data_IF_009986973549
#
_entry.id   IF_009986973549
#
_cell.length_a   1.000
_cell.length_b   1.000
_cell.length_c   1.000
_cell.angle_alpha   90.00
_cell.angle_beta   90.00
_cell.angle_gamma   90.00
#
_symmetry.space_group_name_H-M   'P 1'
#
loop_
_entity.id
_entity.type
_entity.pdbx_description
1 polymer ?
#
# COMPACT_ATOMS: atom_id res chain seq x y z
N UNK A 1 -18.39 -43.16 -53.10
CA UNK A 1 -19.01 -41.85 -54.39
C UNK A 1 -20.04 -41.80 -54.04
N UNK A 2 -20.64 -40.98 -53.62
CA UNK A 2 -22.40 -40.26 -54.18
C UNK A 2 -21.90 -38.13 -53.95
N UNK A 3 -22.71 -37.48 -55.06
CA UNK A 3 -22.54 -36.48 -55.19
C UNK A 3 -24.04 -35.86 -54.87
N UNK A 4 -23.65 -35.02 -53.95
CA UNK A 4 -24.76 -33.86 -53.78
C UNK A 4 -24.58 -33.01 -52.85
N UNK A 5 -24.54 -31.21 -53.08
CA UNK A 5 -25.15 -30.26 -53.87
C UNK A 5 -24.68 -28.97 -52.75
N UNK A 6 -23.81 -27.94 -53.39
CA UNK A 6 -23.72 -26.56 -53.11
C UNK A 6 -24.56 -25.93 -51.79
N UNK A 7 -24.12 -25.32 -51.19
CA UNK A 7 -24.32 -24.50 -50.18
C UNK A 7 -22.93 -23.24 -50.34
N UNK A 8 -23.18 -22.19 -50.88
CA UNK A 8 -22.54 -21.03 -50.62
C UNK A 8 -23.23 -19.88 -49.68
N UNK A 9 -22.63 -19.48 -48.70
CA UNK A 9 -22.29 -18.20 -47.68
C UNK A 9 -22.33 -16.95 -48.57
N UNK A 10 -23.32 -15.83 -48.09
CA UNK A 10 -23.38 -14.62 -48.84
C UNK A 10 -22.03 -13.48 -47.99
N UNK A 11 -21.24 -13.01 -48.82
CA UNK A 11 -20.53 -11.69 -48.02
C UNK A 11 -21.23 -10.42 -47.58
N UNK A 12 -21.10 -9.97 -46.82
CA UNK A 12 -21.33 -8.16 -46.51
C UNK A 12 -20.57 -7.43 -47.77
N UNK A 13 -20.85 -6.22 -47.81
CA UNK A 13 -20.25 -5.32 -49.06
C UNK A 13 -18.84 -4.39 -48.83
N UNK A 14 -18.16 -4.01 -49.25
CA UNK A 14 -16.80 -2.98 -48.69
C UNK A 14 -17.74 -2.11 -49.06
N UNK A 15 -17.02 -0.96 -48.25
CA UNK A 15 -17.51 0.36 -48.25
C UNK A 15 -16.32 1.26 -48.40
N UNK A 16 -16.36 2.54 -49.94
CA UNK A 16 -15.25 3.40 -49.72
C UNK A 16 -16.03 4.53 -50.05
N UNK A 17 -15.05 5.12 -50.14
CA UNK A 17 -15.25 6.64 -49.98
C UNK A 17 -15.37 7.88 -50.36
N UNK A 18 -16.01 9.26 -49.86
CA UNK A 18 -15.45 10.25 -50.56
C UNK A 18 -16.20 11.61 -49.71
N UNK A 19 -15.79 12.61 -49.78
CA UNK A 19 -15.02 13.95 -50.43
C UNK A 19 -15.20 15.17 -49.53
N UNK A 20 -14.10 15.56 -49.27
CA UNK A 20 -14.91 17.63 -49.63
C UNK A 20 -15.49 17.79 -48.66
N UNK A 21 -14.68 19.39 -47.78
CA UNK A 21 -13.89 20.50 -48.33
C UNK A 21 -14.40 21.57 -47.34
N UNK A 22 -13.10 22.46 -47.00
CA UNK A 22 -13.42 23.83 -46.82
C UNK A 22 -13.13 23.95 -44.61
N UNK A 23 -13.08 24.92 -44.32
CA UNK A 23 -12.30 26.64 -45.02
C UNK A 23 -10.90 26.66 -43.69
N UNK A 24 -10.43 27.81 -44.07
CA UNK A 24 -9.46 28.01 -43.38
C UNK A 24 -9.88 29.42 -42.16
N UNK A 25 -8.84 29.87 -41.32
CA UNK A 25 -9.01 31.55 -40.34
C UNK A 25 -9.75 32.29 -40.81
N UNK A 26 -9.12 33.40 -39.64
CA UNK A 26 -7.99 33.80 -38.59
C UNK A 26 -7.96 34.15 -37.68
N UNK A 27 -6.92 34.73 -37.26
CA UNK A 27 -6.40 35.64 -35.78
C UNK A 27 -7.25 36.74 -35.19
N UNK A 28 -7.28 37.12 -34.16
CA UNK A 28 -7.16 38.46 -33.72
C UNK A 28 -7.25 38.39 -32.09
N UNK A 29 -6.19 39.34 -31.67
CA UNK A 29 -6.23 39.96 -30.16
C UNK A 29 -7.23 40.53 -29.28
N UNK A 30 -6.61 40.52 -27.67
CA UNK A 30 -7.56 41.56 -27.00
C UNK A 30 -7.13 41.38 -25.31
N UNK A 31 -6.51 42.41 -25.28
CA UNK A 31 -6.13 42.28 -23.62
C UNK A 31 -7.02 43.15 -22.71
N UNK A 32 -6.62 43.43 -20.95
CA UNK A 32 -7.55 42.67 -19.81
C UNK A 32 -8.35 43.92 -19.45
N UNK A 33 -9.32 43.60 -18.45
CA UNK A 33 -10.02 44.26 -17.37
C UNK A 33 -8.92 44.61 -16.55
N UNK A 34 -8.84 45.74 -16.11
CA UNK A 34 -8.27 46.32 -14.84
C UNK A 34 -10.05 46.66 -14.09
N UNK A 35 -9.59 46.42 -12.84
CA UNK A 35 -10.44 46.96 -11.92
C UNK A 35 -9.98 47.91 -10.51
N UNK A 36 -9.68 49.07 -10.93
CA UNK A 36 -9.32 49.97 -9.80
C UNK A 36 -10.67 50.09 -8.30
N UNK A 37 -10.18 49.90 -7.26
CA UNK A 37 -9.95 51.71 -6.41
C UNK A 37 -9.53 51.32 -5.30
N UNK A 38 -9.17 52.67 -5.07
CA UNK A 38 -8.43 53.18 -3.92
C UNK A 38 -8.99 53.60 -2.57
N UNK A 39 -8.76 53.47 -1.52
CA UNK A 39 -8.65 54.63 -0.42
C UNK A 39 -8.22 54.11 0.94
N UNK A 40 -7.02 54.42 1.25
CA UNK A 40 -6.63 55.36 1.85
C UNK A 40 -7.27 55.99 3.21
N UNK A 41 -6.57 55.59 4.60
CA UNK A 41 -6.02 56.48 5.64
C UNK A 41 -7.25 56.40 6.67
N UNK A 42 -7.23 56.34 7.84
CA UNK A 42 -6.50 56.72 8.98
C UNK A 42 -5.91 56.43 10.22
N UNK A 43 -5.21 56.57 10.87
CA UNK A 43 -5.04 56.35 12.41
C UNK A 43 -5.08 57.78 13.00
N UNK A 44 -5.47 58.14 13.99
CA UNK A 44 -4.90 58.38 15.31
C UNK A 44 -5.24 58.09 16.54
N UNK A 45 -4.03 57.83 17.67
CA UNK A 45 -3.78 58.43 19.34
C UNK A 45 -4.94 58.45 20.29
N UNK A 46 -4.91 57.89 20.80
CA UNK A 46 -4.69 58.26 22.60
C UNK A 46 -5.85 59.28 23.21
N UNK A 47 -5.85 59.20 24.77
CA UNK A 47 -6.09 59.68 25.89
C UNK A 47 -6.61 58.31 26.96
N UNK A 48 -6.87 58.67 28.34
CA UNK A 48 -5.75 59.21 29.34
C UNK A 48 -6.30 58.54 30.48
N UNK A 49 -5.59 57.86 31.68
CA UNK A 49 -5.94 57.81 33.13
C UNK A 49 -7.57 57.29 33.32
N UNK A 50 -7.41 56.87 34.57
CA UNK A 50 -7.19 56.85 36.20
C UNK A 50 -7.58 55.61 37.13
N UNK A 51 -7.18 55.10 38.11
CA UNK A 51 -6.21 55.59 39.11
C UNK A 51 -6.36 54.19 40.77
N UNK A 52 -5.60 54.04 40.70
CA UNK A 52 -5.04 53.60 42.29
C UNK A 52 -5.88 52.81 43.56
N UNK A 53 -4.93 51.88 43.73
CA UNK A 53 -5.65 50.65 45.06
C UNK A 53 -5.79 49.68 44.85
N UNK A 54 -5.31 48.38 45.86
CA UNK A 54 -4.63 48.54 46.83
C UNK A 54 -3.48 47.72 46.99
N UNK A 55 -2.45 47.31 47.72
CA UNK A 55 -1.53 46.07 48.17
C UNK A 55 -1.64 45.26 49.38
N UNK A 56 -2.30 44.22 48.99
CA UNK A 56 -1.76 43.02 50.17
C UNK A 56 -1.14 41.72 49.31
N UNK A 57 -0.18 41.55 50.90
CA UNK A 57 0.74 40.18 50.10
C UNK A 57 -0.07 38.77 50.77
N UNK A 58 -0.12 37.93 49.36
CA UNK A 58 -0.53 36.72 50.64
C UNK A 58 0.34 35.62 49.10
N UNK A 59 1.78 35.39 49.48
CA UNK A 59 2.52 34.71 49.41
C UNK A 59 1.64 32.82 49.39
N UNK A 60 1.15 32.79 48.19
CA UNK A 60 0.99 30.39 48.53
C UNK A 60 1.75 30.39 47.24
N UNK A 61 2.74 29.31 47.17
CA UNK A 61 3.36 28.80 46.29
C UNK A 61 1.91 28.00 45.02
N UNK A 62 1.67 28.90 44.05
CA UNK A 62 1.08 27.88 43.02
C UNK A 62 1.68 27.10 42.36
N UNK A 63 2.65 25.86 43.00
CA UNK A 63 3.33 24.74 41.82
C UNK A 63 2.30 24.14 40.92
N UNK A 64 2.40 24.85 40.08
CA UNK A 64 2.54 24.86 38.59
C UNK A 64 3.03 23.62 38.65
N UNK A 65 2.42 22.31 38.05
CA UNK A 65 3.49 20.62 38.34
C UNK A 65 4.30 21.04 37.06
N UNK A 66 5.10 20.87 37.28
CA UNK A 66 6.28 20.91 35.92
C UNK A 66 5.81 19.51 35.41
N UNK A 67 5.38 19.92 33.99
CA UNK A 67 4.98 19.03 33.39
C UNK A 67 6.47 17.76 32.64
N UNK A 68 7.18 17.52 33.73
CA UNK A 68 8.23 17.10 33.39
C UNK A 68 8.54 15.89 32.14
N UNK A 69 8.85 17.23 31.50
CA UNK A 69 9.65 16.53 29.86
C UNK A 69 10.19 15.03 30.09
N UNK A 70 9.53 14.20 29.47
CA UNK A 70 10.09 12.65 30.03
C UNK A 70 11.36 12.31 28.94
N UNK A 71 12.83 12.27 29.96
CA UNK A 71 13.22 12.23 28.86
C UNK A 71 13.45 11.80 27.62
N UNK A 72 13.63 12.65 26.90
CA UNK A 72 13.97 12.28 25.37
C UNK A 72 14.90 11.26 25.18
N UNK A 73 14.70 10.07 24.96
CA UNK A 73 15.38 8.48 25.39
C UNK A 73 16.61 8.75 24.56
N UNK A 74 17.52 9.30 24.97
CA UNK A 74 18.80 9.42 23.81
C UNK A 74 19.29 8.00 23.85
N UNK A 75 19.15 6.86 24.10
CA UNK A 75 19.54 5.77 24.02
C UNK A 75 20.03 5.42 22.47
N UNK A 76 20.54 4.69 21.71
CA UNK A 76 21.09 4.04 20.52
C UNK A 76 19.39 3.28 19.96
N UNK A 77 18.39 3.00 20.51
CA UNK A 77 17.13 2.39 20.48
C UNK A 77 15.69 3.58 20.89
N UNK A 78 15.29 4.42 19.46
CA UNK A 78 14.54 5.31 19.85
C UNK A 78 12.83 4.74 19.61
N UNK A 79 12.76 3.31 19.92
CA UNK A 79 11.25 2.98 19.17
C UNK A 79 10.66 3.32 20.51
N UNK A 80 9.57 3.27 21.07
CA UNK A 80 8.73 3.55 21.52
C UNK A 80 8.49 2.47 22.34
N UNK A 81 7.79 2.41 23.61
CA UNK A 81 7.34 1.30 24.78
C UNK A 81 6.28 0.15 23.39
N UNK A 82 5.71 1.06 22.55
CA UNK A 82 4.28 0.29 21.97
C UNK A 82 5.23 -0.45 20.56
N UNK A 83 6.17 -0.68 19.82
CA UNK A 83 6.95 -0.80 19.48
C UNK A 83 7.78 -1.74 19.64
N UNK A 84 8.62 -1.76 21.14
CA UNK A 84 9.03 -2.80 21.82
C UNK A 84 7.82 -4.06 22.23
N UNK A 85 6.73 -3.27 22.91
CA UNK A 85 5.46 -4.50 23.13
C UNK A 85 5.02 -5.44 21.67
N UNK A 86 4.95 -4.62 20.69
CA UNK A 86 4.86 -5.52 19.66
C UNK A 86 5.78 -6.56 19.05
N UNK A 87 7.54 -5.93 19.39
CA UNK A 87 8.45 -7.36 19.01
C UNK A 87 8.22 -8.59 19.82
N UNK A 88 7.90 -8.05 20.88
CA UNK A 88 7.39 -9.42 21.86
C UNK A 88 6.64 -10.01 21.58
N UNK A 89 5.56 -9.00 21.14
CA UNK A 89 3.91 -10.02 21.06
C UNK A 89 4.26 -11.08 19.54
N UNK A 90 4.72 -10.62 18.63
CA UNK A 90 4.92 -11.13 17.11
C UNK A 90 6.25 -12.36 17.81
N UNK A 91 6.76 -12.17 18.03
CA UNK A 91 7.80 -13.28 18.36
C UNK A 91 7.12 -14.55 19.33
N UNK A 92 6.01 -14.06 20.19
CA UNK A 92 5.52 -14.83 20.75
C UNK A 92 4.06 -16.01 19.19
N UNK A 93 3.67 -14.71 18.35
CA UNK A 93 2.95 -15.29 17.76
C UNK A 93 3.65 -16.32 16.41
N UNK A 94 4.57 -15.86 15.90
CA UNK A 94 5.51 -16.97 15.27
C UNK A 94 5.86 -18.07 16.23
N UNK A 95 6.32 -18.12 17.81
CA UNK A 95 6.51 -19.68 18.11
C UNK A 95 4.74 -20.29 18.40
N UNK A 96 3.51 -19.39 18.46
CA UNK A 96 2.64 -20.29 18.63
C UNK A 96 2.33 -20.74 17.18
N UNK A 97 2.71 -20.24 15.82
CA UNK A 97 2.27 -20.92 14.31
C UNK A 97 3.50 -21.67 14.22
N UNK A 98 4.94 -22.02 14.37
CA UNK A 98 5.93 -22.88 14.30
C UNK A 98 5.31 -23.77 15.04
N UNK A 99 4.65 -23.86 16.38
CA UNK A 99 4.43 -25.01 17.35
C UNK A 99 3.10 -25.57 16.43
N UNK A 100 2.32 -25.03 15.81
CA UNK A 100 1.20 -25.62 15.14
C UNK A 100 1.39 -26.02 13.78
N UNK A 101 2.50 -26.12 13.21
CA UNK A 101 2.59 -26.51 12.08
C UNK A 101 1.85 -25.41 10.69
N UNK A 102 1.48 -23.79 11.24
CA UNK A 102 0.97 -23.21 10.68
C UNK A 102 1.74 -21.89 10.02
N UNK A 103 3.16 -22.14 10.51
CA UNK A 103 4.31 -21.38 9.84
C UNK A 103 5.41 -22.00 9.74
N UNK A 104 5.28 -22.98 8.11
CA UNK A 104 5.85 -23.86 7.63
C UNK A 104 7.72 -23.31 7.10
N UNK A 105 8.44 -24.22 7.07
CA UNK A 105 9.92 -23.73 6.98
C UNK A 105 10.55 -25.00 5.81
N UNK A 106 9.28 -25.99 5.70
CA UNK A 106 9.67 -27.33 5.17
C UNK A 106 9.09 -26.78 3.19
N UNK A 107 9.28 -27.82 2.69
CA UNK A 107 9.12 -28.07 1.12
C UNK A 107 7.97 -27.99 0.63
N UNK A 108 7.21 -28.47 1.84
CA UNK A 108 5.43 -28.98 2.21
C UNK A 108 6.42 -30.56 1.99
N UNK A 109 5.11 -30.87 2.35
CA UNK A 109 4.88 -32.57 2.88
C UNK A 109 4.12 -33.40 2.34
N UNK A 110 4.21 -34.60 2.18
CA UNK A 110 2.92 -36.09 2.01
C UNK A 110 1.67 -35.61 2.42
N UNK A 111 1.49 -34.54 3.56
CA UNK A 111 0.12 -34.30 3.94
C UNK A 111 -0.11 -33.04 3.35
N UNK A 112 -0.04 -32.51 2.75
CA UNK A 112 -0.35 -31.41 1.48
C UNK A 112 -0.45 -32.19 0.22
N UNK A 113 -1.17 -33.05 -0.44
CA UNK A 113 -1.29 -33.40 -1.49
C UNK A 113 -2.41 -32.79 -1.97
N UNK A 114 -2.09 -32.20 -3.17
CA UNK A 114 -2.33 -31.38 -4.09
C UNK A 114 -2.47 -32.30 -5.74
N UNK A 115 -4.00 -31.67 -6.15
CA UNK A 115 -4.22 -31.70 -8.21
C UNK A 115 -4.51 -30.51 -8.68
N UNK A 116 -3.89 -30.87 -10.30
CA UNK A 116 -4.29 -29.79 -10.65
C UNK A 116 -5.74 -29.30 -10.89
N UNK A 117 -6.78 -30.34 -10.42
CA UNK A 117 -7.90 -29.87 -9.88
C UNK A 117 -8.22 -28.69 -8.56
N UNK A 118 -7.41 -29.35 -7.72
CA UNK A 118 -7.13 -28.78 -6.73
C UNK A 118 -6.56 -26.78 -6.32
N UNK A 119 -5.34 -27.38 -7.14
CA UNK A 119 -4.61 -26.02 -7.95
C UNK A 119 -5.58 -25.27 -8.86
N UNK A 120 -6.50 -25.41 -9.59
CA UNK A 120 -7.47 -24.46 -10.28
C UNK A 120 -8.35 -23.91 -9.42
N UNK A 121 -9.43 -24.59 -8.44
CA UNK A 121 -9.93 -23.94 -7.88
C UNK A 121 -9.76 -23.35 -6.53
N UNK A 122 -8.41 -23.66 -6.10
CA UNK A 122 -7.34 -22.67 -5.28
C UNK A 122 -7.08 -20.93 -5.95
N UNK A 123 -7.03 -21.25 -7.46
CA UNK A 123 -7.08 -20.16 -8.33
C UNK A 123 -7.46 -19.27 -8.71
N UNK A 124 -8.89 -19.98 -8.93
CA UNK A 124 -10.36 -19.00 -9.55
C UNK A 124 -10.35 -18.56 -8.15
N UNK A 125 -10.28 -18.86 -6.67
CA UNK A 125 -10.97 -18.58 -5.58
C UNK A 125 -10.09 -17.11 -4.67
N UNK A 126 -8.78 -17.30 -5.50
CA UNK A 126 -7.98 -16.40 -4.68
C UNK A 126 -7.82 -15.50 -6.48
N UNK A 127 -7.71 -15.61 -7.42
CA UNK A 127 -7.08 -14.63 -8.59
C UNK A 127 -8.96 -13.66 -8.94
N UNK A 128 -9.93 -14.19 -8.68
CA UNK A 128 -10.99 -14.04 -9.38
C UNK A 128 -12.11 -13.52 -8.19
N UNK A 129 -11.66 -13.13 -7.18
CA UNK A 129 -12.11 -12.46 -5.92
C UNK A 129 -11.41 -11.47 -5.03
N UNK A 130 -11.93 -10.32 -4.68
CA UNK A 130 -11.11 -9.89 -4.02
C UNK A 130 -11.76 -9.79 -2.08
N UNK A 131 -10.90 -9.86 -1.44
CA UNK A 131 -11.44 -10.46 -0.28
C UNK A 131 -12.25 -8.97 0.90
N UNK A 132 -11.82 -7.66 0.35
CA UNK A 132 -12.25 -6.39 0.99
C UNK A 132 -13.09 -5.34 0.11
N UNK A 133 -13.94 -5.50 0.32
CA UNK A 133 -15.41 -4.35 -0.51
C UNK A 133 -15.23 -3.18 0.60
N UNK A 134 -14.74 -1.71 -0.35
CA UNK A 134 -14.88 -0.46 0.05
C UNK A 134 -16.35 0.06 0.21
N UNK A 135 -17.15 0.23 1.49
CA UNK A 135 -18.10 0.68 2.17
C UNK A 135 -17.87 2.14 3.03
N UNK A 136 -18.47 2.95 2.67
CA UNK A 136 -17.94 4.04 3.56
C UNK A 136 -16.89 4.79 3.58
N UNK A 137 -15.95 4.49 2.65
CA UNK A 137 -14.74 5.35 2.78
C UNK A 137 -13.81 4.13 3.64
N UNK A 138 -14.30 2.94 4.38
CA UNK A 138 -13.20 1.53 4.46
C UNK A 138 -13.23 0.55 3.90
N UNK A 139 -12.40 0.14 4.06
CA UNK A 139 -12.21 -1.41 3.91
C UNK A 139 -13.29 -2.19 5.06
N UNK A 140 -13.64 -3.20 4.21
CA UNK A 140 -14.65 -4.46 5.01
C UNK A 140 -14.29 -5.68 4.13
N UNK A 141 -14.03 -7.11 5.48
CA UNK A 141 -14.02 -7.85 4.61
C UNK A 141 -15.09 -8.53 4.35
N UNK A 142 -15.29 -8.70 2.91
CA UNK A 142 -16.78 -9.20 2.07
C UNK A 142 -15.88 -9.71 1.14
N UNK A 143 -15.94 -10.80 0.73
CA UNK A 143 -15.59 -11.54 -0.45
C UNK A 143 -16.47 -10.77 -1.49
N UNK A 144 -15.41 -10.56 -2.60
CA UNK A 144 -16.86 -10.18 -4.38
C UNK A 144 -15.96 -10.42 -5.02
N UNK A 145 -17.11 -10.99 -5.97
CA UNK A 145 -16.80 -11.62 -7.60
C UNK A 145 -15.15 -10.38 -7.90
N UNK A 146 -14.52 -10.65 -8.78
CA UNK A 146 -13.54 -10.07 -9.07
C UNK A 146 -13.17 -10.20 -10.79
N UNK A 147 -12.59 -9.09 -11.17
CA UNK A 147 -11.26 -9.89 -12.68
C UNK A 147 -10.10 -9.98 -12.48
N UNK A 148 -9.71 -10.99 -13.45
CA UNK A 148 -8.58 -11.35 -13.11
C UNK A 148 -7.49 -10.00 -13.49
N UNK A 149 -6.99 -9.95 -12.16
CA UNK A 149 -5.81 -8.61 -12.26
C UNK A 149 -4.42 -8.83 -12.74
N UNK A 150 -3.65 -8.75 -13.89
CA UNK A 150 -2.31 -8.85 -13.87
C UNK A 150 -1.46 -7.42 -14.00
N UNK A 151 -0.02 -7.86 -14.02
CA UNK A 151 0.87 -6.75 -14.60
C UNK A 151 1.06 -6.97 -16.25
N UNK A 152 1.14 -6.06 -16.93
CA UNK A 152 1.15 -5.64 -18.30
C UNK A 152 2.57 -4.93 -18.51
N UNK A 153 3.27 -4.43 -17.55
CA UNK A 153 4.30 -4.06 -17.52
C UNK A 153 5.55 -4.49 -16.50
N UNK A 154 6.82 -3.74 -16.80
CA UNK A 154 8.10 -4.05 -15.80
C UNK A 154 7.34 -3.40 -14.39
N UNK A 155 8.01 -4.44 -13.60
CA UNK A 155 8.03 -4.19 -12.23
C UNK A 155 9.62 -3.60 -11.73
N UNK A 156 9.53 -2.50 -10.95
CA UNK A 156 10.46 -2.15 -10.32
C UNK A 156 9.96 -1.74 -8.51
N UNK A 157 10.76 -3.14 -8.23
CA UNK A 157 10.56 -3.34 -6.79
C UNK A 157 11.65 -2.23 -5.87
N UNK A 158 10.88 -1.25 -5.30
CA UNK A 158 11.73 -0.15 -4.50
C UNK A 158 11.43 -0.35 -3.20
N UNK A 159 12.43 0.13 -2.57
CA UNK A 159 13.06 -0.21 -1.09
C UNK A 159 12.97 0.73 -0.21
N UNK A 160 11.97 0.56 0.99
CA UNK A 160 11.71 1.67 2.21
C UNK A 160 12.05 0.81 3.43
N UNK A 161 13.31 1.44 3.92
CA UNK A 161 13.08 1.22 5.32
C UNK A 161 13.36 2.21 6.09
N UNK A 162 12.21 2.23 7.35
CA UNK A 162 12.05 3.07 8.80
C UNK A 162 13.45 3.42 8.95
N UNK A 163 13.87 4.87 9.69
CA UNK A 163 15.62 4.97 10.38
C UNK A 163 15.55 4.33 11.07
N UNK A 164 15.14 3.92 12.22
CA UNK A 164 15.30 2.68 13.47
C UNK A 164 15.52 1.50 13.01
N UNK A 165 15.10 0.83 11.68
CA UNK A 165 15.36 -0.28 11.20
C UNK A 165 17.20 -0.51 10.87
N UNK A 166 17.35 -1.47 11.35
CA UNK A 166 18.92 -1.54 11.81
C UNK A 166 19.24 -2.09 10.52
N UNK A 167 20.94 -2.29 9.89
CA UNK A 167 21.23 -2.48 8.66
C UNK A 167 21.48 -3.58 8.36
N UNK A 168 21.36 -4.43 10.29
CA UNK A 168 21.54 -6.15 9.60
C UNK A 168 20.34 -6.64 9.09
N UNK A 169 19.26 -6.30 9.89
CA UNK A 169 17.80 -6.13 9.55
C UNK A 169 17.31 -6.05 7.71
N UNK A 170 17.97 -5.05 7.32
CA UNK A 170 17.96 -4.27 6.40
C UNK A 170 18.37 -4.84 5.42
N UNK A 171 19.61 -5.64 5.35
CA UNK A 171 20.14 -6.32 4.51
C UNK A 171 20.08 -7.55 4.25
N UNK A 172 19.02 -8.08 5.54
CA UNK A 172 18.31 -9.71 5.04
C UNK A 172 17.41 -9.39 4.27
N UNK A 173 16.37 -8.34 4.78
CA UNK A 173 15.20 -8.37 4.20
C UNK A 173 15.16 -7.72 2.35
N UNK A 174 16.43 -7.18 2.25
CA UNK A 174 17.14 -7.14 0.74
C UNK A 174 16.80 -8.00 0.40
N UNK A 175 17.91 -8.94 0.90
CA UNK A 175 18.87 -10.05 0.03
C UNK A 175 17.21 -11.02 -0.27
N UNK A 176 16.49 -11.22 0.56
CA UNK A 176 15.11 -11.74 0.72
C UNK A 176 14.35 -11.14 -0.51
N UNK A 177 13.80 -10.08 -0.36
CA UNK A 177 13.22 -9.67 -1.46
C UNK A 177 13.36 -9.66 -2.92
N UNK A 178 15.29 -9.53 -2.64
CA UNK A 178 15.93 -9.78 -4.08
C UNK A 178 16.03 -10.91 -4.37
N UNK A 179 15.62 -12.27 -3.71
CA UNK A 179 15.66 -13.66 -4.55
C UNK A 179 14.29 -13.78 -4.77
N UNK A 180 13.56 -12.89 -3.92
CA UNK A 180 12.08 -13.42 -4.49
C UNK A 180 11.32 -12.80 -5.56
N UNK A 181 11.73 -11.84 -5.91
CA UNK A 181 11.80 -11.18 -7.49
C UNK A 181 12.35 -11.38 -8.55
N UNK A 182 13.40 -12.81 -8.11
CA UNK A 182 14.31 -13.54 -9.24
C UNK A 182 13.59 -14.65 -9.60
N UNK A 183 12.60 -15.16 -8.76
CA UNK A 183 11.28 -16.42 -8.65
C UNK A 183 10.45 -16.11 -9.03
N UNK A 184 9.34 -14.59 -8.54
CA UNK A 184 8.09 -14.01 -9.22
C UNK A 184 8.63 -14.39 -10.75
N UNK A 185 9.64 -13.13 -10.91
CA UNK A 185 9.55 -12.98 -12.37
C UNK A 185 10.28 -14.47 -13.14
N UNK A 186 10.78 -15.10 -13.04
CA UNK A 186 10.81 -16.61 -13.35
C UNK A 186 9.56 -17.26 -13.82
N UNK A 187 8.47 -16.97 -12.69
CA UNK A 187 7.19 -17.96 -12.69
C UNK A 187 6.41 -17.34 -13.32
N UNK A 188 6.33 -15.63 -13.53
CA UNK A 188 5.53 -15.10 -14.38
C UNK A 188 5.41 -14.82 -15.63
N UNK A 189 7.09 -14.85 -15.86
CA UNK A 189 7.72 -14.23 -17.01
C UNK A 189 7.33 -12.59 -17.06
N UNK A 190 6.51 -11.94 -16.00
CA UNK A 190 7.01 -10.48 -16.13
C UNK A 190 8.56 -9.66 -15.67
N UNK A 191 8.81 -8.77 -16.32
CA UNK A 191 10.15 -8.58 -16.00
C UNK A 191 10.30 -7.88 -14.29
N UNK A 192 10.62 -8.25 -13.40
CA UNK A 192 10.97 -7.77 -12.33
C UNK A 192 12.39 -7.13 -11.15
N UNK A 193 12.62 -6.09 -11.04
CA UNK A 193 14.21 -5.86 -10.37
C UNK A 193 14.03 -5.00 -9.25
N UNK A 194 14.93 -5.28 -8.67
CA UNK A 194 15.23 -4.40 -7.52
C UNK A 194 15.61 -2.77 -7.76
N UNK A 195 14.94 -1.75 -7.75
CA UNK A 195 15.56 -0.37 -8.21
C UNK A 195 14.63 0.24 -7.26
N UNK A 196 15.58 1.54 -6.46
CA UNK A 196 14.84 2.96 -6.32
C UNK A 196 14.81 3.82 -7.32
N UNK A 197 14.95 3.33 -8.55
CA UNK A 197 14.53 4.67 -9.66
C UNK A 197 13.41 4.40 -10.18
N UNK A 198 12.38 5.22 -9.83
CA UNK A 198 11.30 5.18 -10.46
C UNK A 198 10.26 4.10 -10.23
N UNK A 199 10.30 3.28 -8.73
CA UNK A 199 9.75 2.03 -8.42
C UNK A 199 8.41 2.48 -8.46
N UNK A 200 7.74 1.36 -9.10
CA UNK A 200 5.98 1.12 -8.91
C UNK A 200 5.50 -0.30 -8.39
N UNK A 201 6.22 -0.62 -7.66
CA UNK A 201 5.98 -1.71 -6.48
C UNK A 201 6.75 -1.35 -5.05
N UNK A 202 6.37 -1.12 -3.84
CA UNK A 202 6.61 -0.12 -2.77
C UNK A 202 6.68 -1.52 -1.95
N UNK A 203 7.88 -1.89 -1.12
CA UNK A 203 7.79 -2.71 0.18
C UNK A 203 8.42 -2.04 1.18
N UNK A 204 7.35 -1.56 2.20
CA UNK A 204 8.07 -0.90 3.56
C UNK A 204 8.24 -1.59 4.22
N UNK A 205 9.33 -1.55 5.05
CA UNK A 205 9.42 -2.39 6.41
C UNK A 205 9.80 -0.93 7.42
N UNK A 206 8.95 -0.81 8.77
CA UNK A 206 8.43 -0.23 9.41
C UNK A 206 8.65 -0.33 10.92
N UNK A 207 8.79 0.20 11.99
CA UNK A 207 8.44 -0.13 13.32
C UNK A 207 6.99 0.81 13.06
N UNK A 208 6.40 0.74 14.28
CA UNK A 208 5.38 1.52 14.87
C UNK A 208 5.13 3.09 14.94
N UNK A 209 6.25 3.83 15.22
CA UNK A 209 6.43 4.73 15.34
C UNK A 209 6.99 5.29 13.97
N UNK A 210 7.33 4.51 13.06
CA UNK A 210 7.51 4.64 11.87
C UNK A 210 6.20 4.86 10.72
N UNK A 211 5.35 3.54 11.02
CA UNK A 211 4.61 3.13 10.61
C UNK A 211 3.75 4.76 10.68
N UNK A 212 2.80 5.09 11.96
CA UNK A 212 2.10 6.25 12.00
C UNK A 212 2.40 7.43 11.34
N UNK A 213 3.50 7.40 11.07
CA UNK A 213 4.21 8.64 10.16
C UNK A 213 4.69 8.82 8.94
N UNK A 214 4.32 7.73 8.37
CA UNK A 214 4.62 7.67 7.52
C UNK A 214 3.88 8.26 5.84
N UNK A 215 2.59 8.92 6.62
CA UNK A 215 1.51 9.33 5.51
C UNK A 215 2.33 10.52 4.63
N UNK A 216 3.10 11.19 4.96
CA UNK A 216 3.64 12.55 3.94
C UNK A 216 4.63 12.23 2.96
N UNK A 217 5.40 11.08 3.42
CA UNK A 217 6.69 10.41 2.36
C UNK A 217 5.40 9.50 1.27
N UNK A 218 4.37 9.18 1.91
CA UNK A 218 3.61 8.03 0.65
C UNK A 218 2.78 9.49 -0.08
N UNK A 219 2.78 10.11 0.29
CA UNK A 219 1.82 10.91 -1.02
C UNK A 219 3.51 11.62 -1.55
N UNK A 220 4.07 12.22 -1.04
CA UNK A 220 5.24 12.33 -2.29
C UNK A 220 6.03 11.50 -3.17
N UNK A 221 5.93 10.45 -2.45
CA UNK A 221 6.68 8.95 -3.43
C UNK A 221 5.53 8.77 -4.05
N UNK A 222 4.45 8.44 -3.76
CA UNK A 222 2.77 7.76 -4.73
C UNK A 222 1.99 8.44 -4.99
N UNK A 223 2.15 9.51 -5.59
CA UNK A 223 1.21 11.03 -5.52
C UNK A 223 -0.52 10.45 -5.93
N UNK A 224 -0.50 9.12 -6.37
CA UNK A 224 -1.25 8.66 -6.84
C UNK A 224 -2.47 7.99 -5.71
N UNK A 225 -1.69 8.19 -4.53
CA UNK A 225 -2.10 6.88 -3.53
C UNK A 225 -3.36 7.85 -3.06
N UNK A 226 -4.01 7.29 -3.13
CA UNK A 226 -5.70 7.32 -2.34
C UNK A 226 -5.56 7.65 -0.51
N UNK A 227 -6.20 9.08 -0.39
CA UNK A 227 -6.35 8.49 1.44
C UNK A 227 -6.31 7.73 2.42
N UNK A 228 -7.71 6.91 1.79
CA UNK A 228 -7.76 5.81 2.32
C UNK A 228 -6.89 4.45 2.55
N UNK A 229 -5.79 4.31 1.84
CA UNK A 229 -4.68 3.19 1.82
C UNK A 229 -3.40 4.10 2.31
N UNK A 230 -3.31 5.47 2.71
CA UNK A 230 -2.68 5.89 3.45
C UNK A 230 -3.10 5.66 5.36
N UNK A 231 -4.18 5.94 5.19
CA UNK A 231 -5.22 5.92 6.43
C UNK A 231 -4.83 4.39 6.91
N UNK A 232 -5.52 3.22 6.28
CA UNK A 232 -5.18 1.87 6.83
C UNK A 232 -3.62 1.63 7.20
N UNK A 233 -2.46 2.00 6.20
CA UNK A 233 -1.35 1.95 6.37
C UNK A 233 -0.44 2.62 7.58
N UNK A 234 -1.26 3.96 7.83
CA UNK A 234 -0.81 4.38 8.97
C UNK A 234 -1.48 3.98 10.10
N UNK A 235 -2.46 3.41 10.36
CA UNK A 235 -3.33 2.98 11.28
C UNK A 235 -3.49 1.63 11.46
N UNK A 236 -2.73 0.80 10.32
CA UNK A 236 -3.01 -0.80 10.31
C UNK A 236 -2.38 -1.12 12.10
N UNK A 237 -3.68 -2.23 12.46
CA UNK A 237 -3.72 -2.56 13.75
C UNK A 237 -2.15 -3.93 13.85
N UNK A 238 -2.03 -4.29 15.30
CA UNK A 238 -1.41 -5.05 15.41
C UNK A 238 -1.54 -6.34 14.73
N UNK A 239 -2.87 -6.76 14.82
CA UNK A 239 -3.52 -8.03 14.45
C UNK A 239 -3.30 -8.12 13.01
N UNK A 240 -3.48 -7.34 12.05
CA UNK A 240 -2.69 -7.19 10.75
C UNK A 240 -1.20 -7.53 10.49
N UNK A 241 -0.49 -8.15 10.47
CA UNK A 241 0.98 -8.87 10.06
C UNK A 241 1.63 -7.86 9.12
N UNK A 242 1.31 -7.87 8.07
CA UNK A 242 1.46 -7.63 7.21
C UNK A 242 0.18 -6.97 5.86
N UNK A 243 0.40 -6.32 5.34
CA UNK A 243 -0.90 -5.75 4.11
C UNK A 243 -0.15 -5.30 2.50
N UNK A 244 -0.84 -5.77 1.64
CA UNK A 244 -0.60 -5.20 -0.03
C UNK A 244 -1.93 -4.34 -0.34
N UNK A 245 -1.78 -3.44 -0.89
CA UNK A 245 -2.69 -2.92 -1.41
C UNK A 245 -2.07 -2.78 -3.00
N UNK A 246 -2.86 -3.31 -4.28
CA UNK A 246 -2.02 -2.63 -5.55
C UNK A 246 -3.48 -2.19 -6.61
N UNK A 247 -2.99 -1.86 -7.50
CA UNK A 247 -3.60 -0.41 -7.62
C UNK A 247 -3.68 -0.62 -9.51
N UNK A 248 -5.32 -0.65 -9.91
CA UNK A 248 -5.01 -1.04 -11.41
C UNK A 248 -5.18 0.28 -12.25
N UNK A 249 -5.22 0.45 -13.58
CA UNK A 249 -5.10 1.21 -14.49
C UNK A 249 -6.59 1.80 -14.49
N UNK A 250 -6.98 3.26 -14.53
CA UNK A 250 -8.08 3.82 -14.45
C UNK A 250 -9.00 3.73 -16.03
N UNK A 251 -8.53 2.95 -16.92
CA UNK A 251 -9.24 3.01 -17.79
C UNK A 251 -8.82 1.18 -18.27
N UNK A 252 -8.31 0.59 -17.26
CA UNK A 252 -8.72 -0.76 -17.64
C UNK A 252 -7.89 -1.28 -16.02
N UNK A 253 -9.38 -1.70 -15.21
CA UNK A 253 -9.65 -2.28 -14.25
C UNK A 253 -8.50 -3.76 -14.17
N UNK A 254 -8.40 -4.70 -15.25
CA UNK A 254 -7.62 -5.90 -15.02
C UNK A 254 -6.25 -5.47 -15.29
N UNK A 255 -5.49 -4.57 -15.46
CA UNK A 255 -4.12 -3.66 -15.75
C UNK A 255 -3.57 -3.12 -14.50
N UNK A 256 -2.18 -3.65 -13.29
CA UNK A 256 -2.26 -3.50 -12.76
C UNK A 256 -0.66 -2.28 -12.72
N UNK A 257 -0.85 -1.39 -11.94
CA UNK A 257 -0.21 -0.14 -12.16
C UNK A 257 1.03 0.09 -11.42
N UNK A 258 0.28 -0.15 -9.73
CA UNK A 258 1.52 0.27 -8.72
C UNK A 258 0.83 -1.12 -8.27
N UNK A 259 1.69 -1.13 -6.67
CA UNK A 259 1.66 -1.84 -5.59
C UNK A 259 2.32 -1.13 -4.37
N UNK A 260 1.64 -1.25 -3.15
CA UNK A 260 2.46 -0.72 -1.71
C UNK A 260 1.92 -1.78 -0.65
N UNK A 261 3.01 -2.19 -0.04
CA UNK A 261 3.20 -3.15 0.89
C UNK A 261 3.47 -2.73 2.34
N UNK A 262 3.16 -3.51 3.28
CA UNK A 262 3.78 -2.86 4.65
C UNK A 262 3.98 -4.26 5.46
N UNK A 263 5.46 -4.06 5.77
CA UNK A 263 5.64 -5.60 6.73
C UNK A 263 6.38 -4.82 8.09
N UNK A 264 5.96 -5.71 9.04
CA UNK A 264 6.17 -4.50 10.12
C UNK A 264 7.49 -5.30 10.83
N UNK A 265 8.30 -4.57 10.94
CA UNK A 265 10.08 -4.39 11.53
C UNK A 265 10.03 -4.79 12.76
N UNK A 266 8.87 -5.18 13.87
CA UNK A 266 8.59 -6.03 14.78
C UNK A 266 8.76 -7.20 14.58
N UNK A 267 8.49 -7.92 13.44
CA UNK A 267 8.50 -8.90 13.09
C UNK A 267 9.87 -9.49 13.04
N UNK A 268 10.21 -11.15 13.71
CA UNK A 268 11.45 -12.47 13.88
C UNK A 268 11.43 -11.84 12.36
N UNK A 269 13.00 -12.71 11.71
CA UNK A 269 13.11 -12.57 10.50
C UNK A 269 12.33 -13.70 9.82
N UNK A 270 12.07 -14.90 10.32
CA UNK A 270 11.06 -16.05 9.47
C UNK A 270 9.52 -15.53 9.17
N UNK A 271 8.93 -14.69 9.86
CA UNK A 271 7.48 -13.64 9.87
C UNK A 271 7.96 -13.05 8.75
N UNK A 272 9.21 -12.13 9.08
CA UNK A 272 9.09 -11.19 7.90
C UNK A 272 9.19 -12.13 6.26
N UNK A 273 9.95 -13.20 6.38
CA UNK A 273 10.07 -13.50 5.58
C UNK A 273 8.66 -14.33 4.79
N UNK A 274 8.09 -14.55 5.74
CA UNK A 274 6.61 -14.97 4.96
C UNK A 274 5.56 -13.76 4.58
N UNK A 275 5.97 -12.57 5.56
CA UNK A 275 4.95 -11.62 4.53
C UNK A 275 5.67 -11.32 3.13
N UNK A 276 7.02 -11.40 3.08
CA UNK A 276 7.63 -10.86 2.00
C UNK A 276 7.30 -11.82 0.92
N UNK A 277 7.34 -13.45 0.93
CA UNK A 277 6.65 -14.03 -0.23
C UNK A 277 4.88 -14.06 -0.22
N UNK A 278 4.35 -13.51 0.61
CA UNK A 278 2.98 -13.87 0.64
C UNK A 278 2.30 -12.01 0.06
N UNK A 279 2.71 -11.35 0.66
CA UNK A 279 2.23 -9.80 0.12
C UNK A 279 3.02 -9.35 -1.59
N UNK A 280 3.87 -10.12 -1.71
CA UNK A 280 4.31 -9.97 -3.11
C UNK A 280 3.85 -11.14 -3.92
N UNK A 281 3.47 -12.07 -3.56
CA UNK A 281 2.92 -12.94 -4.70
C UNK A 281 1.12 -12.36 -4.99
N UNK A 282 0.42 -11.83 -3.99
CA UNK A 282 -1.07 -11.24 -3.07
C UNK A 282 -0.90 -9.75 -4.77
N UNK A 283 0.17 -9.02 -4.19
CA UNK A 283 0.36 -8.08 -5.51
C UNK A 283 1.23 -7.93 -6.93
N UNK A 284 1.06 -9.57 -7.04
CA UNK A 284 0.93 -9.78 -8.69
C UNK A 284 -0.35 -10.01 -9.22
N UNK A 285 -1.90 -9.80 -8.50
CA UNK A 285 -2.53 -10.77 -9.30
C UNK A 285 -3.92 -11.60 -8.68
N UNK A 286 -2.93 -11.91 -7.29
CA UNK A 286 -4.03 -13.09 -6.60
C UNK A 286 -4.63 -12.36 -5.00
N UNK A 287 -5.63 -11.27 -4.94
CA UNK A 287 -5.94 -10.63 -4.60
C UNK A 287 -6.88 -10.86 -3.33
N UNK A 288 -7.02 -12.35 -2.81
CA UNK A 288 -8.15 -12.76 -2.01
C UNK A 288 -7.34 -13.38 -1.55
N UNK A 289 -8.00 -13.98 -0.12
CA UNK A 289 -7.03 -15.17 0.74
C UNK A 289 -8.41 -16.40 0.63
N UNK A 290 -7.64 -17.71 0.90
CA UNK A 290 -8.53 -18.69 1.04
C UNK A 290 -8.19 -19.64 2.01
N UNK A 291 -8.72 -19.99 3.64
CA UNK A 291 -8.92 -20.70 4.16
C UNK A 291 -8.40 -22.52 4.27
N UNK A 292 -9.22 -22.52 2.98
CA UNK A 292 -9.21 -23.78 2.44
C UNK A 292 -7.91 -23.76 1.39
N UNK A 293 -7.08 -22.98 0.90
CA UNK A 293 -6.28 -23.36 0.15
C UNK A 293 -4.95 -23.44 0.99
N UNK A 294 -4.47 -25.15 0.37
CA UNK A 294 -3.25 -25.54 0.45
C UNK A 294 -2.61 -26.23 -0.69
N UNK A 295 -1.64 -26.72 -0.58
CA UNK A 295 -0.62 -25.72 0.23
C UNK A 295 -0.63 -24.14 -0.08
N UNK A 296 -0.33 -23.16 0.47
CA UNK A 296 -0.82 -21.50 0.17
C UNK A 296 -0.13 -20.73 0.96
N UNK A 297 0.38 -19.73 0.50
CA UNK A 297 0.81 -18.20 1.30
C UNK A 297 -0.09 -17.52 1.17
N UNK A 298 -1.34 -17.55 1.10
CA UNK A 298 -2.22 -16.82 1.07
C UNK A 298 -3.92 -17.39 2.19
N UNK A 299 -3.40 -17.17 3.57
CA UNK A 299 -4.07 -17.80 4.71
C UNK A 299 -3.56 -17.17 5.67
N UNK A 300 -3.61 -16.12 5.88
CA UNK A 300 -4.16 -15.09 6.98
C UNK A 300 -4.98 -15.21 8.39
N UNK A 301 -5.57 -16.11 8.34
CA UNK A 301 -6.63 -16.63 9.25
C UNK A 301 -5.54 -17.69 10.71
N UNK A 302 -5.20 -17.08 11.65
CA UNK A 302 -4.38 -17.22 12.16
C UNK A 302 -4.71 -17.71 13.64
#
# INVERSE_FOLDING_TARGET
>A
MNCATLCQPPMPAELQPGMQSGQACPIHDGNPMRLTHLAILKRPRAILLAMIGALALVSACEQIPDAALEPQNTGPDKRSDESVQLQRYYASVQTKLQTQGLLRTDGGGPDVPFTATTLAQNFERIALFDEYAIRGGRFVAQQTPSHLRRWERPIRVGLLFGDQVPEAQRAIDRENVAAYVRRLSRLTGVNMTVSNANPNFHVMFLYRDEQKNIGPLLRQRIPDLGQVVIDEITQSPRNTFCVAYAFSDQNNSSSYTSALILVKAEHTDLMRLSCIHEEMAQAMGLANDSPTARPSIFNDDE
#
